data_IF_137741513378
#
_entry.id   IF_137741513378
#
_cell.length_a   1.000
_cell.length_b   1.000
_cell.length_c   1.000
_cell.angle_alpha   90.00
_cell.angle_beta   90.00
_cell.angle_gamma   90.00
#
_symmetry.space_group_name_H-M   'P 1'
#
loop_
_entity.id
_entity.type
_entity.pdbx_description
1 polymer ?
#
# COMPACT_ATOMS: atom_id res chain seq x y z
N UNK A 1 -9.83 -15.59 25.25
CA UNK A 1 -9.95 -14.91 26.04
C UNK A 1 -9.68 -13.41 25.96
N UNK A 2 -10.84 -12.20 25.83
CA UNK A 2 -10.97 -10.77 25.48
C UNK A 2 -9.20 -10.03 26.10
N UNK A 3 -8.31 -9.66 26.10
CA UNK A 3 -7.35 -9.09 26.59
C UNK A 3 -7.96 -7.67 27.01
N UNK A 4 -8.19 -7.28 28.30
CA UNK A 4 -8.14 -5.73 28.51
C UNK A 4 -7.01 -4.95 27.92
N UNK A 5 -5.70 -5.30 28.15
CA UNK A 5 -4.60 -4.58 27.62
C UNK A 5 -4.54 -3.55 26.34
N UNK A 6 -5.62 -3.83 25.44
CA UNK A 6 -6.04 -3.13 24.25
C UNK A 6 -6.99 -2.12 24.23
N UNK A 7 -7.98 -2.70 25.47
CA UNK A 7 -9.23 -2.02 25.04
C UNK A 7 -9.19 -0.72 25.23
N UNK A 8 -8.08 0.24 25.62
CA UNK A 8 -7.92 1.72 25.74
C UNK A 8 -7.65 1.93 24.51
N UNK A 9 -6.27 1.30 23.65
CA UNK A 9 -5.73 1.92 22.62
C UNK A 9 -7.14 1.74 21.00
N UNK A 10 -7.90 0.47 21.93
CA UNK A 10 -8.95 0.44 20.99
C UNK A 10 -10.21 1.18 21.01
N UNK A 11 -10.49 1.71 21.66
CA UNK A 11 -11.41 2.96 22.24
C UNK A 11 -10.75 4.01 21.22
N UNK A 12 -9.59 4.36 21.56
CA UNK A 12 -9.09 5.72 21.27
C UNK A 12 -9.18 5.64 19.33
N UNK A 13 -8.57 4.70 19.00
CA UNK A 13 -8.32 3.87 17.21
C UNK A 13 -10.40 4.14 16.69
N UNK A 14 -10.31 3.45 17.31
CA UNK A 14 -12.09 3.03 16.88
C UNK A 14 -12.76 4.46 17.09
N UNK A 15 -13.01 5.16 17.83
CA UNK A 15 -13.39 6.58 18.11
C UNK A 15 -13.14 7.87 16.92
N UNK A 16 -11.78 7.76 16.74
CA UNK A 16 -11.49 8.18 15.28
C UNK A 16 -12.13 7.81 13.84
N UNK A 17 -12.88 6.11 13.71
CA UNK A 17 -13.40 5.95 12.65
C UNK A 17 -14.36 6.87 12.08
N UNK A 18 -15.33 7.55 12.79
CA UNK A 18 -16.46 8.09 12.70
C UNK A 18 -15.86 9.75 11.87
N UNK A 19 -14.80 9.78 12.31
CA UNK A 19 -14.14 11.30 11.75
C UNK A 19 -13.43 11.25 10.52
N UNK A 20 -13.52 10.22 9.60
CA UNK A 20 -12.90 9.56 8.72
C UNK A 20 -13.71 10.13 7.11
N UNK A 21 -12.96 9.94 6.76
CA UNK A 21 -13.82 10.68 5.16
C UNK A 21 -14.82 9.79 4.07
N UNK A 22 -15.80 10.06 4.34
CA UNK A 22 -16.26 8.60 4.03
C UNK A 22 -16.72 9.04 2.28
N UNK A 23 -17.94 8.14 1.50
CA UNK A 23 -18.45 7.74 0.03
C UNK A 23 -19.00 9.42 0.13
N UNK A 24 -19.90 9.40 1.22
CA UNK A 24 -20.60 10.88 0.72
C UNK A 24 -19.90 12.23 0.72
N UNK A 25 -18.87 12.19 1.47
CA UNK A 25 -17.35 13.47 1.55
C UNK A 25 -16.88 13.66 0.34
N UNK A 26 -16.79 12.17 -0.58
CA UNK A 26 -16.09 11.85 -2.23
C UNK A 26 -16.77 12.45 -2.77
N UNK A 27 -18.57 11.83 -2.79
CA UNK A 27 -19.41 12.17 -3.84
C UNK A 27 -19.20 13.89 -3.70
N UNK A 28 -19.22 14.76 -2.19
CA UNK A 28 -19.63 15.85 -2.80
C UNK A 28 -18.24 16.58 -3.44
N UNK A 29 -17.04 16.54 -3.11
CA UNK A 29 -15.95 16.39 -3.15
C UNK A 29 -15.68 16.24 -4.86
N UNK A 30 -16.22 15.78 -5.73
CA UNK A 30 -16.01 15.00 -7.14
C UNK A 30 -17.08 16.41 -7.64
N UNK A 31 -17.87 16.79 -7.24
CA UNK A 31 -18.52 17.85 -7.43
C UNK A 31 -18.08 19.35 -7.77
N UNK A 32 -16.80 19.50 -6.72
CA UNK A 32 -16.25 21.03 -5.86
C UNK A 32 -15.94 21.47 -7.61
N UNK A 33 -16.34 22.72 -7.52
CA UNK A 33 -15.58 23.49 -8.92
C UNK A 33 -14.18 23.72 -8.55
N UNK A 34 -13.44 23.84 -7.45
CA UNK A 34 -11.79 23.98 -6.81
C UNK A 34 -10.99 23.13 -5.93
N UNK A 35 -10.37 23.26 -5.74
CA UNK A 35 -9.77 22.45 -4.81
C UNK A 35 -10.02 22.86 -3.27
N UNK A 36 -10.28 24.46 -3.34
CA UNK A 36 -10.42 25.03 -1.82
C UNK A 36 -11.88 24.41 -1.48
N UNK A 37 -12.89 24.87 -2.44
CA UNK A 37 -14.32 24.25 -2.59
C UNK A 37 -14.16 22.86 -2.21
N UNK A 38 -13.56 21.69 -2.97
CA UNK A 38 -13.32 20.45 -2.04
C UNK A 38 -13.11 19.94 -0.95
N UNK A 39 -12.01 20.88 -0.86
CA UNK A 39 -11.53 20.86 0.83
C UNK A 39 -12.17 21.16 2.09
N UNK A 40 -12.96 21.94 1.64
CA UNK A 40 -14.39 22.46 2.31
C UNK A 40 -15.45 21.89 2.61
N UNK A 41 -15.53 20.72 2.05
CA UNK A 41 -16.43 19.88 1.85
C UNK A 41 -16.07 18.49 2.96
N UNK A 42 -15.05 18.77 3.79
CA UNK A 42 -14.23 17.32 4.76
C UNK A 42 -13.85 18.20 5.88
N UNK A 43 -14.17 19.72 6.26
CA UNK A 43 -13.76 20.03 7.07
C UNK A 43 -13.79 19.81 8.23
N UNK A 44 -15.26 18.76 8.85
CA UNK A 44 -15.34 18.03 9.95
C UNK A 44 -14.85 17.17 10.13
N UNK A 45 -13.91 16.04 8.76
CA UNK A 45 -13.24 15.61 9.58
C UNK A 45 -11.57 16.05 10.32
N UNK A 46 -11.03 14.26 10.52
CA UNK A 46 -9.50 14.94 11.46
C UNK A 46 -8.38 15.15 10.26
N UNK A 47 -8.79 14.68 9.11
CA UNK A 47 -8.03 15.31 7.98
C UNK A 47 -8.23 16.35 7.48
N UNK A 48 -9.39 16.66 7.16
CA UNK A 48 -9.82 17.91 7.00
C UNK A 48 -9.53 19.28 7.94
N UNK A 49 -9.96 18.90 9.35
CA UNK A 49 -9.42 19.89 10.23
C UNK A 49 -7.65 19.92 10.17
N UNK A 50 -7.08 19.24 10.16
CA UNK A 50 -5.41 19.24 10.16
C UNK A 50 -5.15 20.23 8.57
N UNK A 51 -5.67 20.17 7.86
CA UNK A 51 -5.29 20.79 6.35
C UNK A 51 -5.90 21.77 6.63
N UNK A 52 -6.64 22.46 7.08
CA UNK A 52 -7.57 23.67 7.47
C UNK A 52 -6.25 24.56 7.98
N UNK A 53 -5.56 24.37 8.68
CA UNK A 53 -4.46 25.10 9.18
C UNK A 53 -3.39 25.05 8.26
N UNK A 54 -3.46 24.65 7.65
CA UNK A 54 -1.98 24.69 6.54
C UNK A 54 -1.96 25.41 5.67
N UNK A 55 -1.42 26.18 4.78
CA UNK A 55 -1.82 27.35 3.43
C UNK A 55 -1.15 26.72 2.49
N UNK A 56 -2.48 25.28 1.76
CA UNK A 56 -2.72 24.37 0.85
C UNK A 56 -3.20 25.30 -0.71
N UNK A 57 -2.22 25.42 -1.10
CA UNK A 57 -2.46 26.20 -2.73
C UNK A 57 -2.21 25.27 -3.91
N UNK A 58 -1.20 24.28 -3.40
CA UNK A 58 -0.75 23.21 -4.82
C UNK A 58 -1.19 21.61 -4.60
N UNK A 59 -1.21 20.34 -5.37
CA UNK A 59 -1.78 19.26 -5.11
C UNK A 59 0.00 18.55 -4.61
N UNK A 60 0.68 19.09 -5.15
CA UNK A 60 2.07 19.17 -4.54
C UNK A 60 2.85 19.06 -3.09
N UNK A 61 2.20 19.96 -2.50
CA UNK A 61 1.90 20.86 -0.83
C UNK A 61 0.94 19.76 -0.03
N UNK A 62 -0.34 19.86 -1.12
CA UNK A 62 -1.01 18.97 -0.63
C UNK A 62 -0.37 17.41 -0.37
N UNK A 63 -0.06 17.15 -1.05
CA UNK A 63 0.16 15.54 -1.24
C UNK A 63 1.11 15.24 0.19
N UNK A 64 2.30 16.23 0.57
CA UNK A 64 3.37 15.99 1.22
C UNK A 64 2.51 16.48 2.85
N UNK A 65 1.45 17.52 2.84
CA UNK A 65 0.55 17.47 3.71
C UNK A 65 -0.36 15.97 3.95
N UNK A 66 -0.80 15.43 3.49
CA UNK A 66 -1.89 14.02 3.34
C UNK A 66 -0.42 13.46 3.83
N UNK A 67 0.40 12.89 3.50
CA UNK A 67 1.47 12.13 4.31
C UNK A 67 2.24 12.49 5.30
N UNK A 68 2.25 13.86 5.69
CA UNK A 68 2.45 14.20 7.03
C UNK A 68 0.96 14.15 8.31
N UNK A 69 -0.13 14.07 7.80
CA UNK A 69 -1.14 14.00 8.75
C UNK A 69 -0.84 11.99 9.27
N UNK A 70 -0.36 11.56 7.85
CA UNK A 70 -0.40 9.84 8.40
C UNK A 70 0.61 9.93 9.63
N UNK A 71 2.02 10.63 9.01
CA UNK A 71 2.91 10.44 9.90
C UNK A 71 2.67 11.36 11.22
N UNK A 72 1.78 12.31 11.35
CA UNK A 72 1.41 12.91 13.06
C UNK A 72 0.15 11.69 13.52
N UNK A 73 -0.26 11.20 12.71
CA UNK A 73 -1.02 10.15 13.46
C UNK A 73 -0.45 8.81 14.26
N UNK A 74 0.61 8.32 13.28
CA UNK A 74 1.30 7.36 13.91
C UNK A 74 2.34 7.93 15.33
N UNK A 75 2.86 8.83 15.30
CA UNK A 75 2.99 9.41 16.73
C UNK A 75 2.48 9.61 17.58
N UNK A 76 1.05 10.13 17.19
CA UNK A 76 -0.24 10.25 18.65
C UNK A 76 -0.15 9.18 18.53
N UNK A 77 -0.15 8.24 18.79
CA UNK A 77 -0.52 6.73 18.92
C UNK A 77 0.40 6.24 19.41
N UNK A 78 1.60 6.22 18.92
CA UNK A 78 3.23 5.92 19.98
C UNK A 78 3.67 6.62 21.07
N UNK A 79 3.06 8.19 20.99
CA UNK A 79 3.14 8.81 22.28
C UNK A 79 2.16 8.38 23.49
N UNK A 80 1.26 7.39 23.65
CA UNK A 80 0.33 7.05 24.54
C UNK A 80 1.50 5.93 25.61
N UNK A 81 1.19 6.50 26.56
CA UNK A 81 1.70 5.57 27.84
C UNK A 81 1.39 4.42 28.22
N UNK A 82 1.57 3.13 28.69
CA UNK A 82 1.37 2.20 28.65
C UNK A 82 0.83 1.38 27.22
N UNK A 83 1.24 1.94 26.41
CA UNK A 83 0.83 1.20 25.09
C UNK A 83 1.10 -0.23 25.41
N UNK A 84 0.53 -1.38 24.66
CA UNK A 84 0.82 -2.55 24.53
C UNK A 84 2.44 -2.94 23.72
N UNK A 85 3.25 -3.73 23.76
CA UNK A 85 4.49 -4.02 23.09
C UNK A 85 3.95 -4.27 21.89
N UNK A 86 2.85 -5.16 21.41
CA UNK A 86 3.33 -5.65 20.13
C UNK A 86 2.63 -4.20 19.05
N UNK A 87 1.40 -3.30 19.69
CA UNK A 87 1.53 -1.96 18.93
C UNK A 87 2.70 -1.39 18.12
N UNK A 88 3.65 -0.83 18.51
CA UNK A 88 4.79 -0.13 17.83
C UNK A 88 5.05 -1.39 16.80
N UNK A 89 5.19 -2.81 17.64
CA UNK A 89 5.42 -3.74 16.50
C UNK A 89 5.03 -3.81 14.97
N UNK A 90 3.07 -3.73 15.50
CA UNK A 90 2.21 -4.04 14.22
C UNK A 90 2.53 -2.56 13.43
N UNK A 91 2.95 -1.63 14.07
CA UNK A 91 3.64 0.01 13.12
C UNK A 91 4.05 0.05 12.90
N UNK A 92 5.46 -0.47 13.23
CA UNK A 92 6.34 -0.11 12.47
C UNK A 92 6.78 -1.33 11.12
N UNK A 93 6.32 -2.85 11.70
CA UNK A 93 6.67 -3.56 10.48
C UNK A 93 5.30 -3.23 9.45
N UNK A 94 4.55 -1.92 9.48
CA UNK A 94 3.24 -1.82 8.19
C UNK A 94 4.31 -0.77 7.60
N UNK A 95 4.89 0.14 8.63
CA UNK A 95 5.28 1.16 7.54
C UNK A 95 6.18 1.21 6.76
N UNK A 96 6.98 0.16 7.14
CA UNK A 96 8.48 -0.21 6.48
C UNK A 96 7.97 -0.03 4.81
N UNK A 97 6.85 -0.42 4.27
CA UNK A 97 6.42 -0.31 3.39
C UNK A 97 6.68 0.84 2.47
N UNK A 98 6.72 1.92 3.67
CA UNK A 98 6.94 3.77 2.94
C UNK A 98 8.30 3.64 2.61
N UNK A 99 9.35 3.08 3.65
CA UNK A 99 10.64 3.13 2.93
C UNK A 99 11.07 1.86 2.19
N UNK A 100 10.28 1.17 1.61
CA UNK A 100 10.06 0.55 0.39
C UNK A 100 9.99 1.31 -0.58
N UNK A 101 8.80 1.90 -0.76
CA UNK A 101 8.58 3.11 -2.03
C UNK A 101 9.29 4.17 -2.07
N UNK A 102 10.00 4.87 -0.89
CA UNK A 102 11.27 5.50 -0.96
C UNK A 102 12.12 5.04 -2.06
N UNK A 103 12.88 3.89 -1.25
CA UNK A 103 14.13 3.37 -1.86
C UNK A 103 13.61 3.36 -3.71
N UNK A 104 12.03 2.73 -4.21
CA UNK A 104 12.03 2.34 -4.91
C UNK A 104 12.15 4.08 -6.08
N UNK A 105 11.42 4.94 -5.22
CA UNK A 105 11.43 6.34 -5.63
C UNK A 105 12.83 6.54 -6.23
N UNK A 106 13.79 6.33 -5.48
CA UNK A 106 15.27 6.83 -5.35
C UNK A 106 16.01 5.91 -6.65
N UNK A 107 15.33 4.49 -6.55
CA UNK A 107 16.22 4.04 -7.55
C UNK A 107 15.16 4.10 -9.17
N UNK A 108 14.34 4.90 -9.16
CA UNK A 108 13.71 5.67 -10.62
C UNK A 108 14.59 6.74 -10.96
N UNK A 109 14.73 7.57 -10.01
CA UNK A 109 15.48 8.97 -10.11
C UNK A 109 16.45 8.38 -10.80
N UNK A 110 17.29 7.74 -9.98
CA UNK A 110 18.97 7.55 -10.58
C UNK A 110 18.74 7.12 -11.50
N UNK A 111 18.10 5.78 -12.07
CA UNK A 111 17.55 5.09 -13.49
C UNK A 111 17.63 6.59 -14.57
N UNK A 112 17.43 7.88 -13.93
CA UNK A 112 16.85 8.73 -15.69
C UNK A 112 15.79 8.98 -15.45
N UNK A 113 14.66 8.52 -14.61
CA UNK A 113 13.05 8.69 -14.28
C UNK A 113 13.10 10.18 -13.48
N UNK A 114 11.68 10.74 -13.45
CA UNK A 114 11.65 12.05 -12.87
C UNK A 114 11.82 11.30 -11.00
N UNK A 115 12.55 12.44 -10.72
CA UNK A 115 12.23 12.24 -9.51
C UNK A 115 11.07 12.28 -8.64
N UNK A 116 10.18 11.54 -7.81
CA UNK A 116 9.18 12.03 -7.45
C UNK A 116 9.47 12.33 -5.57
N UNK A 117 8.15 12.86 -4.99
CA UNK A 117 8.46 13.07 -3.54
C UNK A 117 8.73 12.16 -3.06
N UNK A 118 9.12 12.31 -1.57
CA UNK A 118 9.51 11.27 -0.50
C UNK A 118 8.36 11.23 0.42
N UNK A 119 7.69 10.04 1.10
CA UNK A 119 7.08 9.93 1.70
C UNK A 119 7.62 10.32 3.20
N UNK A 120 7.42 11.14 3.87
CA UNK A 120 7.80 11.60 5.83
C UNK A 120 7.32 10.22 6.53
N UNK A 121 7.11 9.34 6.08
CA UNK A 121 6.81 8.13 7.29
C UNK A 121 8.35 6.68 6.79
N UNK A 122 8.30 6.17 8.21
CA UNK A 122 8.69 5.20 7.86
C UNK A 122 10.41 5.19 8.61
N UNK A 123 10.93 4.11 9.02
CA UNK A 123 12.34 4.40 9.19
C UNK A 123 14.07 5.39 8.65
N UNK A 124 13.95 5.65 7.51
CA UNK A 124 14.53 6.16 6.86
C UNK A 124 14.18 7.64 7.35
N UNK A 125 12.82 8.28 7.18
CA UNK A 125 12.36 9.50 7.84
C UNK A 125 12.84 9.38 9.03
N UNK A 126 12.24 8.33 10.21
CA UNK A 126 12.79 8.75 11.66
C UNK A 126 14.51 8.66 11.43
N UNK A 127 15.02 8.89 10.74
CA UNK A 127 16.96 8.92 10.90
C UNK A 127 16.57 10.09 10.52
N UNK A 128 15.84 10.91 9.67
CA UNK A 128 16.05 12.46 8.97
C UNK A 128 17.04 12.14 7.76
N UNK A 129 16.83 10.83 7.20
CA UNK A 129 17.49 10.69 5.96
C UNK A 129 16.94 10.67 4.38
N UNK A 130 16.24 11.14 4.66
CA UNK A 130 15.09 11.33 3.20
C UNK A 130 15.66 11.99 2.41
N UNK A 131 16.23 13.17 2.87
CA UNK A 131 16.73 14.16 1.54
C UNK A 131 18.03 13.77 1.20
N UNK A 132 18.82 12.82 1.86
CA UNK A 132 20.10 11.95 1.36
C UNK A 132 19.77 11.06 0.58
N UNK A 133 18.32 9.72 1.00
CA UNK A 133 18.12 9.17 -0.34
C UNK A 133 17.43 9.79 -1.61
N UNK A 134 16.42 11.30 -1.49
CA UNK A 134 16.12 11.97 -2.31
C UNK A 134 17.11 12.12 -3.25
N UNK A 135 18.49 13.02 -2.92
CA UNK A 135 19.91 13.23 -3.49
C UNK A 135 20.81 12.27 -3.68
N UNK A 136 20.53 10.80 -3.69
CA UNK A 136 21.27 9.74 -3.95
C UNK A 136 21.83 9.79 -5.98
N UNK A 137 22.85 9.70 -5.92
CA UNK A 137 23.79 9.57 -7.30
C UNK A 137 23.30 8.27 -7.98
N UNK A 138 23.79 7.50 -6.89
CA UNK A 138 23.83 5.78 -7.49
C UNK A 138 22.99 4.93 -6.81
N UNK A 139 23.28 3.52 -6.59
CA UNK A 139 22.56 2.46 -5.91
C UNK A 139 23.64 2.06 -4.78
N UNK A 140 24.89 2.47 -4.71
CA UNK A 140 26.09 2.36 -3.48
C UNK A 140 25.17 3.46 -2.45
N UNK A 141 25.10 5.10 -2.72
CA UNK A 141 24.56 5.90 -1.76
C UNK A 141 23.63 5.13 -0.95
N UNK A 142 22.21 4.49 -1.86
CA UNK A 142 21.23 3.45 -1.24
C UNK A 142 21.55 3.09 -0.33
N UNK A 143 22.37 2.21 -0.87
CA UNK A 143 23.07 0.73 0.33
C UNK A 143 23.52 1.08 1.24
N UNK A 144 24.62 2.34 1.52
CA UNK A 144 25.57 2.92 2.54
C UNK A 144 23.87 3.66 3.69
N UNK A 145 22.85 4.02 3.26
CA UNK A 145 22.09 4.88 3.57
C UNK A 145 21.13 3.57 4.48
N UNK A 146 20.68 2.34 3.28
CA UNK A 146 20.29 1.18 4.30
C UNK A 146 20.93 0.33 5.47
N UNK A 147 22.66 0.50 5.00
CA UNK A 147 22.80 0.08 6.57
C UNK A 147 22.99 0.97 7.72
N UNK A 148 22.88 2.85 7.30
CA UNK A 148 23.12 3.30 8.14
C UNK A 148 21.42 3.15 9.22
N UNK A 149 20.82 2.65 8.48
CA UNK A 149 19.11 3.10 8.98
C UNK A 149 18.60 1.43 9.20
N UNK A 150 19.70 0.42 9.24
CA UNK A 150 19.81 -1.17 9.85
C UNK A 150 18.73 -1.93 9.29
N UNK A 151 18.35 -1.47 8.03
CA UNK A 151 17.76 -1.73 7.07
C UNK A 151 18.74 -2.80 5.59
N UNK A 152 19.52 -3.67 6.22
CA UNK A 152 20.50 -4.29 5.58
C UNK A 152 19.49 -5.49 4.96
N UNK A 153 18.24 -5.76 5.42
CA UNK A 153 18.03 -7.13 4.57
C UNK A 153 17.55 -6.73 3.36
N UNK A 154 17.56 -5.64 3.18
CA UNK A 154 17.23 -4.81 1.68
C UNK A 154 18.35 -4.96 0.78
N UNK A 155 19.13 -4.36 1.17
CA UNK A 155 20.74 -4.95 0.49
C UNK A 155 21.23 -5.64 -0.73
N UNK A 156 21.05 -7.36 -0.42
CA UNK A 156 20.72 -8.28 -1.69
C UNK A 156 20.09 -8.03 -2.97
N UNK A 157 18.85 -7.24 -2.79
CA UNK A 157 18.50 -6.80 -3.89
C UNK A 157 19.09 -6.12 -4.76
N UNK A 158 19.81 -4.66 -3.79
CA UNK A 158 20.28 -3.82 -4.48
C UNK A 158 21.72 -4.17 -5.61
N UNK A 159 22.66 -4.65 -4.63
CA UNK A 159 23.49 -5.42 -5.08
C UNK A 159 23.05 -6.25 -6.03
N UNK A 160 22.42 -6.75 -6.42
CA UNK A 160 22.02 -7.79 -7.78
C UNK A 160 21.58 -6.37 -8.57
N UNK A 161 20.84 -5.41 -8.52
CA UNK A 161 20.66 -4.44 -9.46
C UNK A 161 21.82 -3.86 -9.84
N UNK A 162 22.64 -3.25 -9.15
CA UNK A 162 24.20 -3.13 -9.42
C UNK A 162 24.83 -3.65 -10.47
N UNK A 163 24.64 -5.09 -10.34
CA UNK A 163 25.26 -5.61 -11.87
C UNK A 163 24.57 -5.69 -13.15
N UNK A 164 23.18 -5.42 -12.85
CA UNK A 164 22.38 -5.37 -13.78
C UNK A 164 21.30 -4.31 -14.35
N UNK A 165 21.63 -3.06 -15.08
CA UNK A 165 20.74 -1.97 -15.05
C UNK A 165 19.84 -2.35 -15.74
N UNK A 166 19.38 -3.45 -16.44
CA UNK A 166 18.05 -3.73 -17.34
C UNK A 166 16.85 -3.61 -17.22
N UNK A 167 15.75 -3.19 -17.82
CA UNK A 167 14.88 -3.00 -17.58
C UNK A 167 13.68 -4.46 -16.78
N UNK A 168 14.38 -5.38 -17.15
CA UNK A 168 13.93 -6.41 -16.19
C UNK A 168 14.83 -6.57 -15.01
N UNK A 169 15.94 -6.09 -14.99
CA UNK A 169 16.39 -5.83 -13.62
C UNK A 169 16.00 -5.29 -12.57
N UNK A 170 15.30 -4.11 -13.28
CA UNK A 170 14.58 -2.83 -12.25
C UNK A 170 13.21 -3.25 -11.86
N UNK A 171 12.44 -4.37 -12.75
CA UNK A 171 11.26 -5.12 -11.90
C UNK A 171 11.65 -5.83 -11.17
N UNK A 172 12.63 -6.85 -11.30
CA UNK A 172 13.31 -7.81 -10.02
C UNK A 172 13.90 -7.36 -9.02
N UNK A 173 14.33 -6.13 -8.52
CA UNK A 173 14.90 -5.78 -7.74
C UNK A 173 13.63 -4.86 -6.93
N UNK A 174 12.41 -4.55 -7.57
CA UNK A 174 11.37 -3.92 -7.13
C UNK A 174 10.52 -4.91 -6.77
N UNK A 175 10.17 -6.59 -7.57
CA UNK A 175 9.39 -6.93 -6.93
C UNK A 175 10.41 -7.88 -5.24
N UNK A 176 11.84 -8.07 -5.32
CA UNK A 176 12.47 -8.30 -4.45
C UNK A 176 12.56 -7.64 -2.94
N UNK A 177 12.43 -6.26 -3.37
CA UNK A 177 12.47 -5.13 -1.68
C UNK A 177 10.77 -5.66 -1.35
N UNK A 178 9.50 -5.85 -2.45
CA UNK A 178 8.13 -5.91 -1.97
C UNK A 178 7.97 -7.28 -1.17
N UNK A 179 8.94 -8.06 -1.72
CA UNK A 179 9.53 -9.74 -1.22
C UNK A 179 9.56 -9.60 0.55
N UNK A 180 10.98 -8.52 0.61
CA UNK A 180 11.39 -8.56 1.73
C UNK A 180 10.75 -8.04 2.91
N UNK A 181 9.74 -7.00 2.46
CA UNK A 181 8.71 -6.39 2.97
C UNK A 181 7.87 -7.53 4.10
N UNK A 182 6.94 -7.86 2.75
CA UNK A 182 5.77 -8.83 3.53
C UNK A 182 6.67 -10.16 4.28
N UNK A 183 8.16 -10.69 3.98
CA UNK A 183 8.62 -11.19 4.69
C UNK A 183 8.64 -10.68 6.10
N UNK A 184 9.30 -9.69 6.12
CA UNK A 184 9.38 -8.61 7.81
C UNK A 184 7.88 -8.70 8.47
N UNK A 185 7.00 -8.72 7.77
CA UNK A 185 5.13 -8.34 8.29
C UNK A 185 4.79 -9.82 8.95
N UNK A 186 5.39 -10.81 7.89
CA UNK A 186 4.86 -12.39 8.32
C UNK A 186 5.50 -12.78 9.94
N UNK A 187 7.17 -12.38 9.48
CA UNK A 187 8.06 -13.24 10.68
C UNK A 187 7.48 -12.13 12.15
N UNK A 188 7.11 -11.12 11.52
CA UNK A 188 6.86 -10.37 12.62
C UNK A 188 5.71 -10.38 13.44
N UNK A 189 4.39 -10.58 12.32
CA UNK A 189 3.21 -11.75 13.31
C UNK A 189 3.06 -12.93 13.45
N UNK A 190 4.17 -13.91 13.60
CA UNK A 190 4.40 -15.06 14.34
C UNK A 190 4.65 -14.56 16.15
N UNK A 191 5.33 -13.44 16.20
CA UNK A 191 5.51 -12.86 17.50
C UNK A 191 4.48 -12.24 18.20
N UNK A 192 3.29 -11.72 17.78
CA UNK A 192 2.22 -11.38 18.27
C UNK A 192 0.43 -12.08 18.17
N UNK A 193 -0.09 -11.42 19.54
CA UNK A 193 -0.98 -11.61 20.01
C UNK A 193 -2.10 -11.84 18.61
N UNK A 194 -2.52 -12.77 18.31
CA UNK A 194 -3.99 -12.52 16.64
C UNK A 194 -3.00 -13.10 15.54
N UNK A 195 -1.78 -13.21 15.93
CA UNK A 195 -0.83 -12.92 14.58
C UNK A 195 -0.70 -13.54 13.47
N UNK A 196 -1.37 -15.28 13.73
CA UNK A 196 -1.77 -15.85 12.61
C UNK A 196 -3.02 -15.42 11.73
N UNK A 197 -3.78 -14.25 12.26
CA UNK A 197 -5.12 -14.10 11.73
C UNK A 197 -4.53 -12.68 10.84
N UNK A 198 -3.22 -12.49 11.07
CA UNK A 198 -2.18 -11.25 10.69
C UNK A 198 -1.43 -11.57 9.22
N UNK A 199 -1.19 -12.97 9.50
CA UNK A 199 -0.38 -13.70 8.67
C UNK A 199 -1.13 -13.93 7.10
N UNK A 200 -2.17 -14.51 7.44
CA UNK A 200 -3.18 -15.05 6.94
C UNK A 200 -3.79 -13.90 6.08
N UNK A 201 -4.10 -12.38 6.90
CA UNK A 201 -4.31 -11.30 6.05
C UNK A 201 -3.62 -10.47 5.07
N UNK A 202 -2.32 -10.73 5.47
CA UNK A 202 -0.90 -10.42 4.28
C UNK A 202 -1.02 -11.61 3.32
N UNK A 203 -0.97 -12.66 3.73
CA UNK A 203 -0.82 -13.93 2.85
C UNK A 203 -1.99 -13.59 1.77
N UNK A 204 -3.06 -13.61 2.06
CA UNK A 204 -4.07 -13.19 1.22
C UNK A 204 -3.98 -11.38 -0.05
N UNK A 205 -2.89 -10.84 0.70
CA UNK A 205 -2.53 -9.89 -0.28
C UNK A 205 -1.59 -9.99 -1.02
N UNK A 206 -0.89 -11.00 -0.45
CA UNK A 206 0.35 -11.29 -1.51
C UNK A 206 -0.01 -12.59 -2.56
N UNK A 207 -0.81 -13.32 -2.19
CA UNK A 207 -1.74 -14.15 -3.20
C UNK A 207 -2.70 -13.19 -4.36
N UNK A 208 -3.31 -12.03 -3.92
CA UNK A 208 -3.89 -10.94 -5.16
C UNK A 208 -2.92 -9.87 -5.75
N UNK A 209 -1.62 -9.99 -4.81
CA UNK A 209 -0.42 -9.27 -5.45
C UNK A 209 0.37 -9.94 -6.77
N UNK A 210 0.07 -11.36 -6.54
CA UNK A 210 0.60 -12.57 -7.26
C UNK A 210 -0.03 -12.65 -8.56
N UNK A 211 -1.53 -12.90 -8.50
CA UNK A 211 -2.50 -13.00 -9.45
C UNK A 211 -2.68 -11.94 -10.14
N UNK A 212 -2.36 -10.41 -9.67
CA UNK A 212 -2.11 -9.46 -10.54
C UNK A 212 -1.08 -8.86 -11.34
N UNK A 213 -0.23 -9.48 -11.00
CA UNK A 213 1.55 -9.62 -11.54
C UNK A 213 0.62 -10.86 -12.74
N UNK A 214 0.72 -11.95 -12.25
CA UNK A 214 0.45 -12.93 -13.53
C UNK A 214 -0.92 -12.23 -14.66
N UNK A 215 -2.07 -11.74 -14.16
CA UNK A 215 -2.95 -10.97 -15.36
C UNK A 215 -2.36 -10.12 -15.99
N UNK A 216 -1.38 -9.71 -15.05
CA UNK A 216 -0.75 -8.05 -15.69
C UNK A 216 0.18 -8.93 -17.22
N UNK A 217 0.46 -9.94 -16.96
CA UNK A 217 1.90 -10.83 -17.34
C UNK A 217 1.02 -11.17 -18.83
N UNK A 218 0.16 -11.98 -18.57
CA UNK A 218 -0.52 -12.70 -19.79
C UNK A 218 -0.79 -11.51 -20.38
N UNK A 219 -1.33 -9.82 -20.07
CA UNK A 219 -1.92 -9.47 -21.09
C UNK A 219 -0.93 -8.52 -21.84
N UNK A 220 0.17 -8.24 -20.87
CA UNK A 220 1.65 -7.84 -21.47
C UNK A 220 1.90 -9.04 -22.90
N UNK A 221 1.92 -10.43 -22.77
CA UNK A 221 2.20 -11.24 -23.43
C UNK A 221 3.57 -11.98 -22.97
N UNK A 222 4.14 -11.27 -21.76
CA UNK A 222 5.31 -11.83 -21.14
C UNK A 222 5.64 -12.59 -20.44
N UNK A 223 4.54 -13.49 -20.07
CA UNK A 223 4.32 -15.17 -19.80
C UNK A 223 5.43 -15.33 -18.61
N UNK A 224 5.51 -16.41 -18.74
CA UNK A 224 6.98 -17.09 -17.93
C UNK A 224 8.24 -16.58 -17.60
N UNK A 225 8.01 -15.60 -18.32
CA UNK A 225 9.22 -14.45 -17.85
C UNK A 225 8.98 -13.48 -16.74
N UNK A 226 7.86 -13.38 -16.06
CA UNK A 226 7.26 -12.96 -14.90
C UNK A 226 7.39 -13.62 -13.81
N UNK A 227 7.65 -15.48 -14.05
CA UNK A 227 7.87 -16.29 -12.45
C UNK A 227 8.31 -15.67 -11.55
N UNK A 228 9.93 -14.94 -12.04
CA UNK A 228 10.90 -14.07 -11.03
C UNK A 228 10.16 -12.87 -10.19
N UNK A 229 8.86 -12.53 -10.54
CA UNK A 229 8.89 -11.27 -10.35
C UNK A 229 7.53 -11.81 -8.82
N UNK A 230 7.52 -13.15 -8.87
CA UNK A 230 6.47 -13.59 -7.77
C UNK A 230 6.71 -14.15 -6.21
N UNK A 231 6.35 -13.64 -5.41
CA UNK A 231 6.32 -12.86 -4.02
C UNK A 231 6.15 -14.04 -2.98
N UNK A 232 6.88 -14.67 -2.60
CA UNK A 232 6.62 -15.69 -1.78
C UNK A 232 5.94 -15.48 -0.34
N UNK A 233 5.09 -16.44 0.02
CA UNK A 233 4.56 -15.96 1.60
C UNK A 233 2.74 -16.03 1.30
N UNK A 234 2.34 -16.39 -0.29
CA UNK A 234 0.92 -16.61 -0.11
C UNK A 234 0.11 -17.32 0.96
N UNK A 235 -1.17 -16.97 0.54
CA UNK A 235 -1.80 -17.67 2.02
C UNK A 235 -2.62 -19.21 1.25
N UNK A 236 -3.68 -18.79 0.19
CA UNK A 236 -4.18 -19.56 -0.61
C UNK A 236 -3.69 -20.75 -1.77
N UNK A 237 -3.06 -19.48 -2.43
CA UNK A 237 -2.60 -19.65 -3.96
C UNK A 237 -0.89 -20.03 -4.01
N UNK A 238 -0.26 -21.35 -4.11
CA UNK A 238 0.74 -21.69 -4.04
C UNK A 238 1.78 -20.91 -5.43
N UNK A 239 3.33 -20.46 -5.16
CA UNK A 239 4.18 -19.83 -5.87
C UNK A 239 3.66 -20.84 -7.05
N UNK A 240 3.73 -21.92 -7.06
CA UNK A 240 3.58 -22.92 -7.99
C UNK A 240 2.44 -23.20 -9.15
N UNK A 241 1.17 -22.51 -8.41
CA UNK A 241 0.00 -22.42 -8.86
C UNK A 241 0.35 -20.92 -10.01
N UNK A 242 0.43 -19.57 -9.50
CA UNK A 242 0.84 -18.86 -9.49
C UNK A 242 1.81 -18.67 -11.26
N UNK A 243 2.49 -19.82 -10.89
CA UNK A 243 3.77 -19.62 -12.53
C UNK A 243 3.20 -20.57 -13.34
N UNK A 244 2.28 -21.53 -13.01
CA UNK A 244 1.39 -22.12 -14.27
C UNK A 244 0.30 -21.15 -14.52
N UNK A 245 -0.31 -20.08 -13.76
CA UNK A 245 -1.09 -19.21 -14.00
C UNK A 245 -0.51 -18.45 -15.57
N UNK A 246 1.21 -18.06 -15.49
CA UNK A 246 1.73 -17.40 -16.54
C UNK A 246 1.55 -18.10 -17.94
N UNK A 247 2.09 -19.08 -17.95
CA UNK A 247 1.03 -19.93 -19.17
C UNK A 247 -0.10 -19.78 -20.23
N UNK A 248 -1.05 -19.23 -19.50
CA UNK A 248 -2.18 -19.65 -19.56
C UNK A 248 -2.66 -18.43 -20.48
N UNK A 249 -3.72 -18.65 -21.31
CA UNK A 249 -5.22 -17.65 -21.50
C UNK A 249 -5.52 -16.78 -20.77
N UNK A 250 -5.66 -15.32 -21.11
CA UNK A 250 -6.62 -14.60 -19.87
C UNK A 250 -7.69 -15.55 -19.49
N UNK A 251 -8.59 -16.31 -20.79
CA UNK A 251 -9.67 -16.98 -20.55
C UNK A 251 -9.26 -18.01 -19.42
N UNK A 252 -8.45 -18.69 -19.60
CA UNK A 252 -8.40 -20.01 -18.88
C UNK A 252 -7.81 -20.00 -17.43
N UNK A 253 -7.91 -18.58 -17.27
CA UNK A 253 -7.25 -18.05 -15.33
C UNK A 253 -8.14 -18.65 -14.34
N UNK A 254 -9.13 -18.40 -14.38
CA UNK A 254 -10.70 -18.66 -13.66
C UNK A 254 -10.69 -19.99 -13.06
N UNK A 255 -10.79 -20.59 -13.75
CA UNK A 255 -11.03 -21.98 -14.25
C UNK A 255 -9.66 -22.96 -13.71
N UNK A 256 -8.40 -22.30 -13.78
CA UNK A 256 -7.28 -23.14 -12.86
C UNK A 256 -7.08 -22.68 -11.80
N UNK A 257 -7.70 -21.48 -11.14
CA UNK A 257 -7.61 -21.56 -9.93
C UNK A 257 -8.71 -22.29 -8.99
N UNK A 258 -7.92 -22.93 -7.56
CA UNK A 258 -8.81 -24.04 -6.92
C UNK A 258 -10.01 -22.90 -6.22
N UNK A 259 -9.67 -21.48 -5.58
CA UNK A 259 -10.57 -21.47 -4.26
C UNK A 259 -11.43 -20.39 -5.00
N UNK A 260 -13.38 -20.51 -5.12
CA UNK A 260 -13.89 -20.03 -5.49
C UNK A 260 -14.48 -18.28 -6.07
N UNK A 261 -13.41 -18.08 -4.39
CA UNK A 261 -12.97 -16.48 -4.45
C UNK A 261 -12.37 -15.67 -5.53
N UNK A 262 -11.55 -16.35 -5.65
CA UNK A 262 -10.16 -16.22 -6.26
C UNK A 262 -10.48 -16.31 -8.02
N UNK A 263 -11.10 -17.57 -8.44
CA UNK A 263 -12.10 -17.47 -9.58
C UNK A 263 -12.83 -15.91 -9.85
N UNK A 264 -13.95 -16.16 -8.96
CA UNK A 264 -15.16 -14.79 -8.66
C UNK A 264 -13.98 -13.49 -9.31
N UNK A 265 -12.95 -13.17 -8.65
CA UNK A 265 -12.09 -12.04 -9.16
C UNK A 265 -11.22 -11.97 -9.89
N UNK A 266 -11.04 -13.58 -10.63
CA UNK A 266 -10.10 -13.78 -11.90
C UNK A 266 -11.48 -13.32 -13.41
N UNK A 267 -12.33 -13.67 -13.05
CA UNK A 267 -13.48 -13.39 -13.89
C UNK A 267 -13.84 -11.99 -14.06
N UNK A 268 -14.18 -11.48 -13.03
CA UNK A 268 -14.64 -9.60 -13.44
C UNK A 268 -13.36 -9.48 -13.51
N UNK A 269 -12.05 -9.49 -13.89
CA UNK A 269 -10.95 -9.21 -14.25
C UNK A 269 -11.13 -9.54 -15.23
N UNK A 270 -11.06 -10.36 -16.22
CA UNK A 270 -11.21 -11.26 -17.31
C UNK A 270 -12.30 -10.00 -18.29
N UNK A 271 -13.86 -10.24 -17.43
CA UNK A 271 -14.54 -9.57 -18.27
C UNK A 271 -14.35 -8.22 -18.16
N UNK A 272 -13.94 -7.38 -17.21
CA UNK A 272 -13.47 -6.09 -17.09
C UNK A 272 -12.28 -5.86 -17.82
N UNK A 273 -11.67 -6.17 -18.65
CA UNK A 273 -10.71 -6.09 -19.64
C UNK A 273 -10.88 -6.53 -20.99
N UNK A 274 -11.86 -7.45 -21.25
CA UNK A 274 -12.59 -8.09 -22.43
C UNK A 274 -13.31 -6.86 -22.64
N UNK A 275 -13.89 -5.70 -21.80
CA UNK A 275 -14.97 -4.71 -22.37
C UNK A 275 -13.68 -3.43 -22.66
N UNK A 276 -12.79 -3.13 -21.74
CA UNK A 276 -12.34 -1.83 -21.75
C UNK A 276 -11.10 -1.98 -22.49
N UNK A 277 -10.35 -3.24 -22.25
CA UNK A 277 -8.76 -3.64 -23.14
C UNK A 277 -7.98 -2.70 -22.07
N UNK A 278 -8.35 -2.19 -20.91
CA UNK A 278 -7.34 -1.37 -20.12
C UNK A 278 -6.47 -2.47 -19.06
N UNK A 279 -5.49 -2.30 -19.03
CA UNK A 279 -4.42 -2.59 -17.88
C UNK A 279 -4.90 -2.54 -16.34
N UNK A 280 -5.50 -1.61 -16.48
CA UNK A 280 -5.80 -0.41 -15.01
C UNK A 280 -6.66 -1.23 -14.66
N UNK A 281 -7.87 -1.96 -14.95
CA UNK A 281 -9.07 -2.64 -14.82
C UNK A 281 -8.41 -3.83 -14.04
N UNK A 282 -7.44 -4.28 -13.82
CA UNK A 282 -7.08 -4.93 -13.19
C UNK A 282 -6.37 -4.59 -11.96
N UNK A 283 -5.75 -3.42 -11.80
CA UNK A 283 -5.34 -3.07 -10.82
C UNK A 283 -6.85 -2.44 -9.48
N UNK A 284 -7.59 -1.75 -10.77
CA UNK A 284 -8.79 -1.43 -9.20
C UNK A 284 -9.31 -2.90 -8.79
N UNK A 285 -9.65 -3.81 -9.81
CA UNK A 285 -10.67 -5.07 -9.07
C UNK A 285 -9.71 -5.40 -8.29
N UNK A 286 -8.58 -6.00 -8.48
CA UNK A 286 -7.42 -6.49 -7.49
C UNK A 286 -7.36 -5.59 -5.97
N UNK A 287 -7.45 -4.08 -6.22
CA UNK A 287 -6.69 -3.32 -5.06
C UNK A 287 -8.67 -3.04 -3.76
N UNK A 288 -9.59 -2.94 -4.79
CA UNK A 288 -10.71 -3.19 -3.96
C UNK A 288 -11.01 -4.43 -3.06
N UNK A 289 -10.85 -5.54 -3.77
CA UNK A 289 -10.81 -7.29 -3.02
C UNK A 289 -9.96 -7.49 -2.02
N UNK A 290 -8.55 -6.60 -2.40
CA UNK A 290 -7.77 -6.35 -1.50
C UNK A 290 -8.73 -6.05 0.32
N UNK A 291 -8.85 -4.50 0.00
CA UNK A 291 -9.58 -4.17 1.22
C UNK A 291 -10.92 -4.90 1.61
N UNK A 292 -11.56 -5.17 0.56
CA UNK A 292 -12.69 -5.88 0.79
C UNK A 292 -12.45 -7.35 2.12
N UNK A 293 -11.48 -8.10 1.76
CA UNK A 293 -10.60 -9.41 2.53
C UNK A 293 -9.91 -8.85 3.40
N UNK A 294 -9.22 -7.50 3.62
CA UNK A 294 -8.21 -6.70 4.63
C UNK A 294 -9.21 -6.25 6.05
N UNK A 295 -10.73 -5.97 5.52
CA UNK A 295 -11.40 -5.46 6.60
C UNK A 295 -12.39 -6.38 6.97
N UNK A 296 -12.58 -7.44 6.59
CA UNK A 296 -13.88 -8.75 6.86
C UNK A 296 -12.51 -9.74 8.06
N UNK A 297 -11.27 -9.13 8.03
CA UNK A 297 -10.23 -10.14 8.40
C UNK A 297 -9.78 -9.35 9.86
N UNK A 298 -9.53 -8.19 9.52
CA UNK A 298 -8.84 -6.95 10.48
C UNK A 298 -9.74 -5.99 11.20
N UNK A 299 -10.70 -6.06 10.79
CA UNK A 299 -11.75 -4.89 11.39
C UNK A 299 -12.43 -5.20 12.28
N UNK A 300 -12.93 -6.82 12.76
CA UNK A 300 -13.38 -7.28 13.83
C UNK A 300 -12.76 -7.71 15.00
N UNK A 301 -11.29 -7.21 15.01
CA UNK A 301 -10.33 -7.82 15.85
C UNK A 301 -9.70 -7.06 16.77
N UNK A 302 -10.83 -5.89 17.09
CA UNK A 302 -10.94 -4.70 18.39
C UNK A 302 -10.29 -4.96 19.62
N UNK A 303 -10.03 -6.32 20.39
CA UNK A 303 -9.34 -6.07 21.64
C UNK A 303 -7.95 -7.09 20.99
N UNK A 304 -7.16 -6.60 19.95
CA UNK A 304 -6.02 -7.37 19.58
C UNK A 304 -4.72 -6.41 18.92
N UNK A 305 -3.56 -6.62 19.07
CA UNK A 305 -2.96 -5.82 18.04
C UNK A 305 -3.38 -5.26 16.81
N UNK A 306 -4.08 -6.25 16.43
CA UNK A 306 -4.34 -6.15 14.73
C UNK A 306 -5.60 -4.86 14.71
N UNK A 307 -6.07 -4.32 15.86
CA UNK A 307 -6.56 -3.04 15.46
C UNK A 307 -5.80 -2.23 15.33
N UNK A 308 -4.17 -1.77 15.20
CA UNK A 308 -3.07 -1.00 14.63
C UNK A 308 -2.90 -1.36 12.98
N UNK A 309 -3.32 -2.14 13.03
CA UNK A 309 -3.20 -2.96 11.32
C UNK A 309 -4.32 -2.10 10.73
N UNK A 310 -5.49 -2.46 11.10
CA UNK A 310 -6.50 -1.86 10.30
C UNK A 310 -6.86 -0.34 10.76
N UNK A 311 -6.96 0.16 11.55
CA UNK A 311 -6.25 1.53 11.58
C UNK A 311 -5.52 2.28 10.48
N UNK A 312 -4.47 1.48 10.08
CA UNK A 312 -2.84 2.43 9.11
C UNK A 312 -3.97 2.00 7.62
N UNK A 313 -4.41 0.82 7.87
CA UNK A 313 -5.19 0.43 6.30
C UNK A 313 -6.41 1.89 5.96
N UNK A 314 -7.27 1.85 6.81
CA UNK A 314 -7.61 2.76 7.13
C UNK A 314 -7.19 4.22 6.54
N UNK A 315 -6.34 4.80 7.11
CA UNK A 315 -5.71 5.87 6.89
C UNK A 315 -4.95 6.32 5.66
N UNK A 316 -4.36 5.38 4.99
CA UNK A 316 -4.14 5.01 3.90
C UNK A 316 -5.07 5.24 2.89
N UNK A 317 -5.85 4.39 3.00
CA UNK A 317 -7.10 4.15 2.08
C UNK A 317 -7.95 5.44 1.79
N UNK A 318 -7.81 6.06 2.78
CA UNK A 318 -8.49 7.40 3.10
C UNK A 318 -7.56 8.51 2.19
N UNK A 319 -6.09 8.29 2.45
CA UNK A 319 -5.15 9.34 1.86
C UNK A 319 -5.18 9.19 0.54
N UNK A 320 -5.07 7.80 -0.31
CA UNK A 320 -5.17 7.49 -1.70
C UNK A 320 -6.47 7.88 -2.29
N UNK A 321 -7.77 7.88 -1.38
CA UNK A 321 -8.86 8.36 -1.67
C UNK A 321 -8.42 9.87 -2.55
N UNK A 322 -8.26 10.74 -1.31
CA UNK A 322 -8.29 11.94 -1.26
C UNK A 322 -7.27 12.47 -2.58
N UNK A 323 -5.95 11.97 -2.28
CA UNK A 323 -5.34 12.37 -3.69
C UNK A 323 -5.96 11.98 -5.02
N UNK A 324 -6.55 11.09 -5.01
CA UNK A 324 -6.69 10.34 -6.33
C UNK A 324 -7.91 11.65 -6.77
N UNK A 325 -8.91 12.16 -6.38
CA UNK A 325 -9.94 12.88 -6.28
C UNK A 325 -9.45 14.52 -6.00
N UNK A 326 -8.34 15.02 -5.20
CA UNK A 326 -7.97 16.36 -4.87
C UNK A 326 -6.75 16.31 -6.78
N UNK A 327 -5.84 15.41 -6.98
CA UNK A 327 -5.50 15.40 -8.53
C UNK A 327 -5.84 15.36 -9.35
N UNK A 328 -7.25 14.87 -9.56
CA UNK A 328 -8.52 14.69 -10.58
C UNK A 328 -9.01 16.31 -10.53
N UNK A 329 -9.27 16.89 -10.02
CA UNK A 329 -9.79 17.92 -9.02
C UNK A 329 -9.41 18.97 -10.13
N UNK A 330 -7.73 18.89 -9.60
CA UNK A 330 -6.51 20.29 -10.50
C UNK A 330 -5.97 20.19 -11.16
N UNK A 331 -6.09 18.62 -11.88
CA UNK A 331 -5.84 18.38 -13.38
C UNK A 331 -7.11 18.27 -14.37
N UNK A 332 -8.29 18.94 -13.87
CA UNK A 332 -9.52 19.19 -14.45
C UNK A 332 -9.96 17.60 -15.30
N UNK A 333 -9.84 16.88 -14.79
CA UNK A 333 -10.31 15.48 -15.61
C UNK A 333 -11.68 15.22 -15.20
N UNK A 334 -12.42 14.94 -16.33
CA UNK A 334 -13.53 14.18 -15.55
C UNK A 334 -14.15 13.18 -14.61
N UNK A 335 -14.70 13.43 -13.51
CA UNK A 335 -14.83 12.70 -11.99
C UNK A 335 -14.88 11.18 -12.38
N UNK A 336 -16.29 11.07 -13.00
CA UNK A 336 -16.22 9.47 -13.57
C UNK A 336 -15.79 8.54 -13.87
N UNK A 337 -14.69 9.40 -14.58
CA UNK A 337 -13.28 8.23 -15.05
C UNK A 337 -12.50 8.01 -13.43
N UNK A 338 -12.61 8.62 -12.71
CA UNK A 338 -11.96 7.82 -11.45
C UNK A 338 -12.37 7.54 -10.33
N UNK A 339 -14.15 7.18 -10.51
CA UNK A 339 -14.82 6.74 -9.50
C UNK A 339 -14.55 5.54 -9.14
N UNK A 340 -14.23 4.50 -10.73
CA UNK A 340 -13.93 2.71 -10.15
C UNK A 340 -12.38 2.83 -9.81
N UNK A 341 -11.86 3.83 -9.54
CA UNK A 341 -9.97 3.77 -8.65
C UNK A 341 -10.63 3.43 -7.36
N UNK A 342 -11.90 4.70 -7.10
CA UNK A 342 -11.72 5.06 -5.33
C UNK A 342 -12.08 3.51 -4.68
N UNK A 343 -10.98 3.00 -3.52
CA UNK A 343 -11.94 1.97 -2.61
C UNK A 343 -11.98 2.41 -1.50
N UNK A 344 -13.77 2.21 -1.68
CA UNK A 344 -14.82 2.81 -0.68
C UNK A 344 -15.99 1.58 0.47
#
# INVERSE_FOLDING_TARGET
>A
MLSPKYAFISACLKGEEPKTVTSEHIDKMMTAPSLQDALATIRETDIGSYLEELPVKTFDYLDECLWGYLAQRIRYVESFKFLPKEIPKVSGAYVMKYDVSNIKAALQGISGGKKSSMIPVGIIHNNALLDELFNAEDVDDIIQLLIQCKLGDYVPALEQYKTDKSAKSKLLVEANLDGEYYKSILNMARGIKDGSVLSQAFGLVIDLTNLQIALRAIIKGIGADAAEFVIAGGYRITDKAIQELLSLKMADVPARLQDAQYQDIANEVSTSYDKTKSITAVDEIIDKHKFRMLKEMLSPRVLSPLVMAWYLILKEVEIRNLRLVLKTIVDGIPVQEIKNYLVL
#
